data_IF_650612795796
#
_entry.id   IF_650612795796
#
_cell.length_a   1.000
_cell.length_b   1.000
_cell.length_c   1.000
_cell.angle_alpha   90.00
_cell.angle_beta   90.00
_cell.angle_gamma   90.00
#
_symmetry.space_group_name_H-M   'P 1'
#
loop_
_entity.id
_entity.type
_entity.pdbx_description
1 polymer ?
#
# COMPACT_ATOMS: atom_id res chain seq x y z
N UNK A 1 -15.41 -25.26 -62.74
CA UNK A 1 -16.38 -24.27 -61.83
C UNK A 1 -16.23 -23.82 -60.48
N UNK A 2 -15.28 -22.85 -60.55
CA UNK A 2 -15.09 -22.77 -58.52
C UNK A 2 -16.49 -22.20 -58.29
N UNK A 3 -16.69 -22.45 -57.06
CA UNK A 3 -17.09 -21.50 -56.01
C UNK A 3 -16.43 -21.84 -54.39
N UNK A 4 -15.53 -21.77 -53.70
CA UNK A 4 -15.31 -22.00 -52.43
C UNK A 4 -16.50 -21.19 -51.51
N UNK A 5 -16.18 -22.16 -50.53
CA UNK A 5 -17.23 -21.99 -49.14
C UNK A 5 -16.50 -20.70 -48.20
N UNK A 6 -16.49 -19.43 -48.45
CA UNK A 6 -16.30 -18.28 -46.77
C UNK A 6 -16.83 -18.64 -45.66
N UNK A 7 -15.99 -19.22 -44.82
CA UNK A 7 -16.83 -19.30 -43.44
C UNK A 7 -16.47 -17.92 -42.71
N UNK A 8 -17.52 -17.45 -42.21
CA UNK A 8 -17.29 -16.07 -41.59
C UNK A 8 -17.21 -16.42 -40.11
N UNK A 9 -15.99 -16.36 -39.77
CA UNK A 9 -15.72 -16.68 -37.99
C UNK A 9 -14.93 -15.00 -37.74
N UNK A 10 -15.17 -14.07 -37.53
CA UNK A 10 -13.95 -13.18 -37.29
C UNK A 10 -13.97 -11.93 -36.33
N UNK A 11 -15.66 -11.39 -36.74
CA UNK A 11 -16.19 -10.39 -36.49
C UNK A 11 -15.93 -10.02 -34.71
N UNK A 12 -16.75 -11.22 -34.20
CA UNK A 12 -17.01 -11.17 -32.60
C UNK A 12 -15.67 -11.11 -31.90
N UNK A 13 -14.39 -11.94 -32.20
CA UNK A 13 -13.34 -12.12 -31.32
C UNK A 13 -12.16 -9.80 -31.87
N UNK A 14 -12.63 -9.73 -32.92
CA UNK A 14 -11.86 -8.20 -33.17
C UNK A 14 -12.18 -7.57 -32.16
N UNK A 15 -14.14 -7.46 -31.97
CA UNK A 15 -14.61 -7.02 -30.84
C UNK A 15 -14.38 -6.87 -29.36
N UNK A 16 -14.37 -7.75 -28.74
CA UNK A 16 -13.94 -8.51 -27.62
C UNK A 16 -12.56 -7.83 -27.09
N UNK A 17 -11.81 -8.19 -28.04
CA UNK A 17 -10.00 -7.50 -27.93
C UNK A 17 -9.67 -6.17 -27.91
N UNK A 18 -11.13 -5.39 -28.41
CA UNK A 18 -10.45 -3.89 -28.76
C UNK A 18 -11.56 -3.58 -27.79
N UNK A 19 -12.50 -3.96 -26.85
CA UNK A 19 -13.34 -3.33 -25.39
C UNK A 19 -12.32 -3.81 -24.37
N UNK A 20 -11.67 -4.91 -24.24
CA UNK A 20 -10.60 -5.12 -23.00
C UNK A 20 -9.78 -4.29 -23.06
N UNK A 21 -9.30 -4.12 -24.51
CA UNK A 21 -7.98 -3.13 -24.45
C UNK A 21 -8.38 -1.29 -23.72
N UNK A 22 -9.92 -1.58 -24.67
CA UNK A 22 -9.85 -0.38 -24.04
C UNK A 22 -10.04 0.25 -22.61
N UNK A 23 -11.01 -0.99 -22.14
CA UNK A 23 -11.23 -1.03 -20.50
C UNK A 23 -9.25 -0.77 -19.68
N UNK A 24 -9.18 -1.35 -20.35
CA UNK A 24 -7.77 -1.55 -19.50
C UNK A 24 -6.49 -0.15 -19.53
N UNK A 25 -7.36 0.62 -20.70
CA UNK A 25 -6.54 1.82 -20.62
C UNK A 25 -7.45 3.27 -19.96
N UNK A 26 -8.31 2.88 -19.73
CA UNK A 26 -9.44 3.03 -19.04
C UNK A 26 -9.01 3.29 -17.53
N UNK A 27 -9.00 1.93 -17.29
CA UNK A 27 -8.31 1.70 -15.86
C UNK A 27 -6.77 2.26 -16.01
N UNK A 28 -6.20 2.37 -16.51
CA UNK A 28 -4.93 2.72 -16.25
C UNK A 28 -5.11 4.16 -16.16
N UNK A 29 -5.82 4.81 -17.02
CA UNK A 29 -6.05 5.97 -16.69
C UNK A 29 -6.53 6.75 -15.56
N UNK A 30 -7.55 6.42 -14.83
CA UNK A 30 -8.64 6.43 -13.74
C UNK A 30 -7.25 6.23 -12.57
N UNK A 31 -6.57 5.71 -12.40
CA UNK A 31 -5.73 4.74 -11.27
C UNK A 31 -4.38 6.09 -11.10
N UNK A 32 -4.20 6.69 -12.39
CA UNK A 32 -3.23 7.45 -12.75
C UNK A 32 -4.01 9.01 -11.95
N UNK A 33 -4.85 9.23 -12.46
CA UNK A 33 -5.67 10.58 -11.62
C UNK A 33 -6.18 10.55 -10.00
N UNK A 34 -6.20 9.18 -9.66
CA UNK A 34 -6.84 9.16 -8.05
C UNK A 34 -5.70 9.02 -6.96
N UNK A 35 -4.38 9.13 -7.44
CA UNK A 35 -3.12 8.82 -6.68
C UNK A 35 -3.52 7.35 -5.77
N UNK A 36 -2.22 6.68 -5.45
CA UNK A 36 -2.43 5.80 -4.10
C UNK A 36 -3.09 6.32 -2.91
N UNK A 37 -3.91 5.10 -2.76
CA UNK A 37 -4.84 5.16 -1.54
C UNK A 37 -3.90 5.47 -0.60
N UNK A 38 -4.31 6.32 0.16
CA UNK A 38 -3.53 6.53 2.12
C UNK A 38 -4.43 6.62 3.11
N UNK A 39 -4.06 5.86 3.92
CA UNK A 39 -4.87 5.92 5.38
C UNK A 39 -3.94 6.85 6.30
N UNK A 40 -4.47 7.56 7.21
CA UNK A 40 -3.86 8.31 7.81
C UNK A 40 -3.74 7.84 9.59
N UNK A 41 -3.33 8.42 10.59
CA UNK A 41 -3.15 7.66 11.71
C UNK A 41 -4.44 7.15 12.51
N UNK A 42 -5.12 8.13 11.94
CA UNK A 42 -6.55 7.73 12.68
C UNK A 42 -6.99 6.88 12.11
N UNK A 43 -6.82 6.09 10.85
CA UNK A 43 -7.88 5.48 10.10
C UNK A 43 -7.58 4.10 10.70
N UNK A 44 -7.81 3.71 11.76
CA UNK A 44 -7.50 2.35 12.80
C UNK A 44 -8.26 1.34 12.43
N UNK A 45 -9.64 1.39 11.40
CA UNK A 45 -10.16 -0.02 11.16
C UNK A 45 -10.06 0.55 8.86
N UNK A 46 -9.08 -0.40 8.25
CA UNK A 46 -9.09 -0.16 6.85
C UNK A 46 -9.62 -1.06 6.47
N UNK A 47 -10.28 -0.97 5.05
CA UNK A 47 -11.18 -1.93 3.89
C UNK A 47 -10.56 -1.57 3.02
N UNK A 48 -10.07 -2.20 2.35
CA UNK A 48 -9.39 -2.35 0.37
C UNK A 48 -9.78 -3.67 -0.17
N UNK A 49 -10.08 -3.89 -1.32
CA UNK A 49 -10.38 -4.81 -2.23
C UNK A 49 -9.32 -5.42 -2.49
N UNK A 50 -9.01 -6.86 -2.47
CA UNK A 50 -8.04 -7.80 -3.11
C UNK A 50 -6.90 -7.10 -4.69
N UNK A 51 -5.67 -7.02 -4.71
CA UNK A 51 -4.70 -6.37 -5.80
C UNK A 51 -4.71 -4.89 -5.25
N UNK A 52 -5.28 -4.15 -4.41
CA UNK A 52 -5.36 -2.72 -3.81
C UNK A 52 -4.10 -3.02 -2.92
N UNK A 53 -2.68 -1.17 -3.90
CA UNK A 53 -1.79 -0.75 -3.00
C UNK A 53 -2.45 0.45 -2.29
N UNK A 54 -1.69 0.68 -1.40
CA UNK A 54 -2.14 1.42 -0.44
C UNK A 54 -0.85 1.60 0.64
N UNK A 55 -0.96 2.95 1.28
CA UNK A 55 -0.08 3.75 2.40
C UNK A 55 -0.48 3.86 3.74
N UNK A 56 -0.05 3.75 4.94
CA UNK A 56 -0.43 3.93 5.75
C UNK A 56 0.82 5.47 6.19
N UNK A 57 -0.02 6.71 6.55
CA UNK A 57 1.03 7.86 6.78
C UNK A 57 0.90 8.33 8.21
N UNK A 58 2.23 8.37 8.56
CA UNK A 58 2.40 8.48 9.80
C UNK A 58 3.27 9.89 10.18
N UNK A 59 3.18 10.62 11.17
CA UNK A 59 4.16 11.97 11.33
C UNK A 59 5.58 11.23 11.71
N UNK A 60 6.41 11.26 11.29
CA UNK A 60 7.71 11.08 11.53
C UNK A 60 8.87 12.28 11.36
N UNK A 61 10.18 12.11 12.70
CA UNK A 61 11.14 13.18 12.44
C UNK A 61 12.46 11.91 12.26
N UNK A 62 12.88 11.74 11.31
CA UNK A 62 13.85 10.83 11.23
C UNK A 62 15.16 11.60 11.79
N UNK A 63 15.38 12.78 12.45
CA UNK A 63 15.99 13.71 12.47
C UNK A 63 16.63 12.96 14.40
N UNK A 64 15.94 12.78 14.70
CA UNK A 64 15.51 12.39 16.29
C UNK A 64 16.05 11.02 16.67
N UNK A 65 16.50 9.88 15.71
CA UNK A 65 16.97 9.02 15.69
C UNK A 65 15.76 7.76 15.82
N UNK A 66 14.37 8.29 15.85
CA UNK A 66 13.76 7.73 16.32
C UNK A 66 12.89 7.18 14.30
N UNK A 67 12.61 5.96 14.37
CA UNK A 67 12.05 5.20 13.24
C UNK A 67 10.44 4.39 13.23
N UNK A 68 9.75 4.07 12.68
CA UNK A 68 9.00 3.83 12.53
C UNK A 68 9.04 2.00 11.70
N UNK A 69 9.06 0.93 12.74
CA UNK A 69 9.06 -0.63 11.96
C UNK A 69 7.78 -1.09 12.17
N UNK A 70 7.91 -2.32 11.57
CA UNK A 70 6.94 -3.19 11.90
C UNK A 70 7.08 -4.11 12.97
N UNK A 71 6.26 -4.06 13.96
CA UNK A 71 6.31 -5.17 15.04
C UNK A 71 5.61 -6.18 14.77
N UNK A 72 5.60 -7.48 15.67
CA UNK A 72 5.22 -8.69 15.98
C UNK A 72 3.93 -8.31 16.65
N UNK A 73 2.79 -9.06 16.50
CA UNK A 73 2.98 -10.34 15.48
C UNK A 73 2.54 -9.37 14.19
N UNK A 74 3.47 -10.04 12.90
CA UNK A 74 3.39 -9.26 11.34
C UNK A 74 2.13 -9.67 10.68
N UNK A 75 1.48 -8.72 10.02
CA UNK A 75 0.48 -9.15 9.44
C UNK A 75 0.43 -10.24 8.06
N UNK A 76 -0.73 -10.77 8.45
CA UNK A 76 -0.65 -12.62 7.75
C UNK A 76 -0.38 -12.19 6.05
N UNK A 77 0.86 -12.76 5.87
CA UNK A 77 1.25 -12.42 4.46
C UNK A 77 0.20 -12.86 3.31
N UNK A 78 -0.31 -13.96 3.22
CA UNK A 78 -1.29 -14.17 2.34
C UNK A 78 -2.66 -13.46 2.33
N UNK A 79 -2.75 -12.37 3.13
CA UNK A 79 -3.83 -11.18 3.46
C UNK A 79 -3.30 -10.21 2.66
N UNK A 80 -2.24 -9.77 3.49
CA UNK A 80 -1.53 -8.17 3.45
C UNK A 80 0.28 -8.60 3.17
N UNK A 81 0.54 -7.58 2.44
CA UNK A 81 2.53 -8.07 1.90
C UNK A 81 2.71 -6.29 2.30
N UNK A 82 3.64 -6.16 2.82
CA UNK A 82 4.28 -4.82 3.01
C UNK A 82 4.78 -5.01 1.54
N UNK A 83 5.01 -3.65 1.15
CA UNK A 83 5.70 -3.42 -0.33
C UNK A 83 6.78 -2.76 -0.21
N UNK A 84 6.96 -1.91 0.71
CA UNK A 84 7.49 -0.67 1.16
C UNK A 84 7.55 0.07 1.46
N UNK A 85 7.75 1.60 1.15
CA UNK A 85 7.96 3.08 1.91
C UNK A 85 8.76 4.07 1.58
N UNK A 86 8.38 5.51 1.77
CA UNK A 86 9.31 6.84 2.09
C UNK A 86 8.93 7.60 2.81
N UNK A 87 9.48 8.61 2.33
CA UNK A 87 9.46 9.88 3.45
C UNK A 87 9.56 10.77 2.85
N UNK A 88 8.41 11.47 2.93
CA UNK A 88 8.37 13.10 2.84
C UNK A 88 8.39 14.24 3.82
N UNK A 89 9.44 15.05 3.52
CA UNK A 89 9.96 16.23 4.21
C UNK A 89 8.75 16.96 4.53
N UNK A 90 8.47 17.78 5.52
CA UNK A 90 8.44 19.42 5.73
C UNK A 90 8.92 20.24 4.70
N UNK A 91 7.81 21.04 4.05
CA UNK A 91 8.77 21.67 3.20
C UNK A 91 8.28 23.05 3.60
N UNK A 92 9.28 24.31 4.23
CA UNK A 92 10.50 24.47 3.42
C UNK A 92 11.13 23.17 4.13
N UNK A 93 12.19 22.57 4.24
CA UNK A 93 12.97 21.41 4.06
C UNK A 93 13.97 22.25 5.15
N UNK A 94 14.41 21.82 6.13
CA UNK A 94 15.57 23.04 7.29
C UNK A 94 15.58 21.75 8.27
N UNK A 95 17.23 21.27 9.08
CA UNK A 95 17.65 20.75 9.51
C UNK A 95 16.80 20.42 11.25
N UNK A 96 16.32 19.35 11.34
CA UNK A 96 15.76 19.02 12.40
C UNK A 96 14.20 18.81 11.98
N UNK A 97 13.36 19.46 10.62
CA UNK A 97 12.45 18.86 10.00
C UNK A 97 11.80 17.82 9.97
N UNK A 98 10.65 17.60 10.25
CA UNK A 98 9.86 16.21 10.55
C UNK A 98 9.38 16.37 9.12
N UNK A 99 8.13 15.56 9.04
CA UNK A 99 7.64 15.04 7.79
C UNK A 99 6.53 13.97 7.89
N UNK A 100 6.54 13.26 6.61
CA UNK A 100 5.01 12.38 6.88
C UNK A 100 6.06 10.83 6.36
N UNK A 101 6.14 9.79 7.33
CA UNK A 101 6.20 8.28 6.77
C UNK A 101 5.11 7.75 5.53
N UNK A 102 5.76 6.82 5.15
CA UNK A 102 4.16 6.20 4.39
C UNK A 102 5.15 5.04 4.06
N UNK A 103 4.42 3.88 4.86
CA UNK A 103 4.51 1.88 4.85
C UNK A 103 3.61 1.86 3.81
N UNK A 104 3.62 1.14 2.83
CA UNK A 104 3.22 0.77 1.29
C UNK A 104 2.85 -0.94 1.59
N UNK A 105 1.75 -1.37 1.66
CA UNK A 105 1.18 -2.51 1.08
C UNK A 105 0.91 -3.23 0.13
N UNK A 106 0.32 -4.03 -0.11
CA UNK A 106 -0.67 -4.89 -1.25
C UNK A 106 -1.47 -6.00 -0.46
N UNK A 107 -2.76 -5.37 -0.88
CA UNK A 107 -3.81 -6.24 -0.58
C UNK A 107 -3.73 -7.66 -1.40
N UNK A 108 -3.64 -8.75 -0.76
CA UNK A 108 -3.37 -9.90 -1.76
C UNK A 108 -4.57 -11.02 -1.51
N UNK A 109 -4.86 -11.42 -0.63
CA UNK A 109 -5.99 -12.54 -0.68
C UNK A 109 -7.08 -11.79 0.53
N UNK A 110 -8.62 -12.24 0.48
CA UNK A 110 -9.14 -11.72 1.18
C UNK A 110 -8.88 -12.34 2.70
N UNK A 111 -9.92 -11.58 3.90
CA UNK A 111 -9.24 -12.00 5.08
C UNK A 111 -9.23 -11.01 6.12
N UNK A 112 -8.67 -10.53 6.76
CA UNK A 112 -8.23 -10.05 8.32
C UNK A 112 -7.02 -10.32 9.05
N UNK A 113 -6.22 -8.87 9.22
CA UNK A 113 -5.15 -9.15 9.75
C UNK A 113 -4.81 -7.64 10.25
N UNK A 114 -3.95 -7.89 11.08
CA UNK A 114 -3.67 -6.59 12.55
C UNK A 114 -2.03 -6.21 11.55
N UNK A 115 -1.74 -5.00 11.66
CA UNK A 115 -0.75 -4.08 11.24
C UNK A 115 0.01 -3.14 12.50
N UNK A 116 0.86 -3.89 13.43
CA UNK A 116 1.51 -2.81 14.05
C UNK A 116 2.52 -2.72 13.80
N UNK A 117 2.58 -1.12 14.15
CA UNK A 117 3.61 -0.14 13.87
C UNK A 117 4.19 0.49 15.37
N UNK A 118 5.50 0.10 15.49
CA UNK A 118 6.17 0.96 16.88
C UNK A 118 7.26 1.60 16.32
N UNK A 119 7.19 2.77 16.95
CA UNK A 119 8.00 4.14 16.80
C UNK A 119 9.11 3.58 17.66
N UNK A 120 10.51 3.36 17.63
CA UNK A 120 11.54 2.60 18.45
C UNK A 120 12.48 3.91 18.08
N UNK A 121 13.27 4.13 18.87
CA UNK A 121 14.64 4.94 19.06
C UNK A 121 16.06 3.53 18.64
N UNK A 122 17.08 4.01 17.99
CA UNK A 122 17.79 3.27 17.11
C UNK A 122 17.60 1.37 17.48
N UNK A 123 16.04 1.00 16.69
CA UNK A 123 15.67 -0.01 16.90
C UNK A 123 16.57 -1.55 16.24
N UNK A 124 16.60 -2.80 17.28
CA UNK A 124 17.52 -3.56 17.08
C UNK A 124 18.42 -3.58 17.61
N UNK A 125 18.82 -2.68 18.97
CA UNK A 125 19.77 -2.64 19.51
C UNK A 125 19.38 -2.86 21.33
N UNK A 126 20.06 -3.20 22.27
CA UNK A 126 19.60 -3.86 23.60
C UNK A 126 18.57 -2.11 23.91
N UNK A 127 19.50 -1.34 23.46
CA UNK A 127 18.98 0.21 24.42
C UNK A 127 17.39 0.00 23.74
N UNK A 128 16.86 -0.26 22.97
CA UNK A 128 15.47 -0.37 22.00
C UNK A 128 14.48 -0.90 22.79
N UNK A 129 15.06 -1.91 24.01
CA UNK A 129 14.00 -2.07 24.93
C UNK A 129 14.00 -1.61 25.92
N UNK A 130 15.14 -1.06 26.36
CA UNK A 130 15.07 -0.39 27.20
C UNK A 130 14.19 1.00 27.16
N UNK A 131 13.97 1.39 26.62
CA UNK A 131 13.46 2.43 25.94
C UNK A 131 11.96 2.66 25.56
N UNK A 132 11.16 1.27 26.16
CA UNK A 132 9.66 1.37 25.38
C UNK A 132 9.14 2.40 26.01
N UNK A 133 9.24 2.99 27.17
CA UNK A 133 8.39 4.12 27.59
C UNK A 133 8.08 5.13 27.10
N UNK A 134 9.13 5.23 25.90
CA UNK A 134 8.43 5.97 25.11
C UNK A 134 8.43 5.36 23.60
N UNK A 135 7.98 4.29 23.03
CA UNK A 135 7.64 3.46 22.37
C UNK A 135 6.15 3.60 21.93
N UNK A 136 6.21 4.92 20.55
CA UNK A 136 4.68 4.88 20.50
C UNK A 136 4.32 3.24 19.63
N UNK A 137 3.61 3.17 19.82
CA UNK A 137 2.61 1.92 19.17
C UNK A 137 1.59 2.63 18.37
N UNK A 138 1.55 1.74 17.25
CA UNK A 138 -0.65 2.31 16.29
C UNK A 138 -0.42 0.49 15.64
N UNK A 139 -1.80 0.55 16.16
CA UNK A 139 -2.54 -0.45 15.15
C UNK A 139 -3.50 -0.29 14.44
N UNK A 140 -3.40 -0.51 13.57
CA UNK A 140 -4.47 -0.31 12.20
C UNK A 140 -4.96 -2.47 11.82
N UNK A 141 -6.23 -2.66 11.86
CA UNK A 141 -6.99 -3.57 11.59
C UNK A 141 -7.53 -3.74 10.04
N UNK A 142 -6.87 -4.43 9.27
CA UNK A 142 -7.32 -4.30 7.66
C UNK A 142 -8.06 -5.80 7.73
N UNK A 143 -9.10 -5.12 6.66
CA UNK A 143 -9.61 -6.39 6.14
C UNK A 143 -9.46 -5.91 4.17
N UNK A 144 -9.16 -7.00 3.78
CA UNK A 144 -9.28 -7.69 2.62
C UNK A 144 -10.34 -8.06 1.82
N UNK A 145 -11.14 -7.54 1.15
CA UNK A 145 -12.67 -8.27 0.41
C UNK A 145 -12.17 -8.72 -0.86
#
# INVERSE_FOLDING_TARGET
MSEGRIPGRTRTVGIVVAVAALAAAVYAVVSQLTGPVVFGEDDRDITVSSGTHFSIRLKDNPSTGFRWVLAAPEPDPAVLRRTGGHYDADEPARPGSGGLRYVDFMARGAGRTEVTLRYCFRCGTPQADEQDENSRTRRFRVTVD
#
